data_IF_097232845874
#
_entry.id   IF_097232845874
#
_cell.length_a   1.000
_cell.length_b   1.000
_cell.length_c   1.000
_cell.angle_alpha   90.00
_cell.angle_beta   90.00
_cell.angle_gamma   90.00
#
_symmetry.space_group_name_H-M   'P 1'
#
loop_
_entity.id
_entity.type
_entity.pdbx_description
1 polymer ?
#
# COMPACT_ATOMS: atom_id res chain seq x y z
N UNK A 1 3.83 -7.39 -56.08
CA UNK A 1 1.86 -6.67 -56.67
C UNK A 1 1.48 -8.06 -57.27
N UNK A 2 0.24 -7.94 -56.44
CA UNK A 2 -0.99 -8.69 -56.72
C UNK A 2 -2.36 -8.24 -56.13
N UNK A 3 -2.96 -7.00 -56.75
CA UNK A 3 -4.15 -6.51 -56.61
C UNK A 3 -5.27 -6.77 -57.73
N UNK A 4 -5.92 -7.95 -57.00
CA UNK A 4 -7.02 -8.76 -57.74
C UNK A 4 -8.26 -8.08 -57.27
N UNK A 5 -8.86 -7.17 -57.97
CA UNK A 5 -10.44 -6.79 -57.92
C UNK A 5 -11.28 -7.55 -57.92
N UNK A 6 -12.06 -7.35 -56.96
CA UNK A 6 -13.51 -8.22 -57.33
C UNK A 6 -14.87 -7.56 -56.51
N UNK A 7 -15.96 -7.34 -57.37
CA UNK A 7 -16.90 -6.49 -56.99
C UNK A 7 -18.17 -7.04 -56.04
N UNK A 8 -18.87 -7.07 -55.03
CA UNK A 8 -19.75 -6.87 -54.69
C UNK A 8 -21.30 -6.07 -54.58
N UNK A 9 -21.87 -6.18 -54.65
CA UNK A 9 -23.61 -5.22 -54.97
C UNK A 9 -23.87 -5.47 -53.48
N UNK A 10 -24.65 -4.28 -53.03
CA UNK A 10 -25.11 -3.75 -51.70
C UNK A 10 -26.81 -4.83 -51.40
N UNK A 11 -26.85 -5.23 -50.23
CA UNK A 11 -28.41 -5.40 -49.95
C UNK A 11 -28.60 -4.62 -48.68
N UNK A 12 -29.39 -3.86 -48.73
CA UNK A 12 -30.17 -2.74 -48.13
C UNK A 12 -31.50 -3.96 -46.93
N UNK A 13 -30.91 -3.71 -45.48
CA UNK A 13 -31.80 -4.31 -44.57
C UNK A 13 -32.42 -3.27 -43.90
N UNK A 14 -33.65 -2.59 -43.45
CA UNK A 14 -33.90 -2.05 -42.47
C UNK A 14 -34.04 -2.33 -41.15
N UNK A 15 -34.06 -1.59 -40.19
CA UNK A 15 -35.06 -1.41 -39.30
C UNK A 15 -34.76 0.10 -38.17
N UNK A 16 -35.57 0.69 -37.81
CA UNK A 16 -34.73 1.51 -36.85
C UNK A 16 -34.36 1.20 -35.13
N UNK A 17 -33.44 1.51 -34.64
CA UNK A 17 -33.86 1.17 -32.75
C UNK A 17 -33.15 2.22 -32.15
N UNK A 18 -34.08 3.21 -31.86
CA UNK A 18 -33.96 4.27 -30.44
C UNK A 18 -32.97 3.86 -29.23
N UNK A 19 -32.25 4.85 -28.86
CA UNK A 19 -31.85 4.57 -27.52
C UNK A 19 -30.22 4.21 -26.97
N UNK A 20 -29.54 4.91 -27.11
CA UNK A 20 -28.57 4.61 -26.25
C UNK A 20 -28.80 5.68 -24.90
N UNK A 21 -29.39 5.11 -24.48
CA UNK A 21 -29.13 5.41 -23.31
C UNK A 21 -28.03 5.91 -22.87
N UNK A 22 -28.00 7.66 -22.43
CA UNK A 22 -26.92 7.86 -21.72
C UNK A 22 -27.04 7.53 -20.45
N UNK A 23 -25.98 6.41 -20.14
CA UNK A 23 -26.38 6.18 -18.54
C UNK A 23 -25.70 7.08 -17.75
N UNK A 24 -27.12 7.98 -17.33
CA UNK A 24 -26.83 8.87 -16.11
C UNK A 24 -25.86 8.07 -14.78
N UNK A 25 -24.81 8.04 -14.62
CA UNK A 25 -24.11 7.52 -12.86
C UNK A 25 -25.09 8.39 -11.92
N UNK A 26 -25.79 8.21 -11.29
CA UNK A 26 -27.13 9.01 -10.81
C UNK A 26 -26.33 9.16 -9.65
N UNK A 27 -25.46 9.88 -9.17
CA UNK A 27 -24.99 10.76 -7.75
C UNK A 27 -25.58 9.62 -7.32
N UNK A 28 -24.56 8.81 -6.59
CA UNK A 28 -24.40 8.27 -4.93
C UNK A 28 -23.16 8.52 -4.01
N UNK A 29 -23.10 10.18 -4.49
CA UNK A 29 -21.79 10.65 -4.23
C UNK A 29 -22.04 10.95 -1.90
N UNK A 30 -23.38 10.92 -1.74
CA UNK A 30 -24.09 11.43 -0.03
C UNK A 30 -23.33 9.81 0.31
N UNK A 31 -24.17 8.53 0.01
CA UNK A 31 -23.55 7.40 0.70
C UNK A 31 -21.83 6.91 1.02
N UNK A 32 -21.57 7.47 -0.52
CA UNK A 32 -20.20 6.66 -0.49
C UNK A 32 -19.19 7.56 0.53
N UNK A 33 -19.62 8.95 0.41
CA UNK A 33 -18.96 10.17 1.11
C UNK A 33 -19.53 9.95 3.00
N UNK A 34 -20.32 9.56 3.41
CA UNK A 34 -20.63 9.56 4.38
C UNK A 34 -20.15 7.52 5.28
N UNK A 35 -19.79 6.81 3.93
CA UNK A 35 -19.31 5.78 4.46
C UNK A 35 -17.98 5.66 4.43
N UNK A 36 -17.31 6.53 3.91
CA UNK A 36 -15.75 6.93 3.79
C UNK A 36 -15.59 7.78 5.34
N UNK A 37 -16.19 8.90 4.94
CA UNK A 37 -15.87 9.46 6.18
C UNK A 37 -16.07 8.60 8.16
N UNK A 38 -17.47 8.01 8.05
CA UNK A 38 -17.40 6.94 8.80
C UNK A 38 -15.94 5.79 8.96
N UNK A 39 -15.38 5.25 7.52
CA UNK A 39 -14.48 4.80 8.02
C UNK A 39 -13.02 5.46 8.54
N UNK A 40 -13.11 7.07 8.18
CA UNK A 40 -11.91 7.63 8.83
C UNK A 40 -11.71 7.85 9.63
N UNK A 41 -12.98 8.44 10.56
CA UNK A 41 -14.04 8.67 12.26
C UNK A 41 -13.37 7.36 12.74
N UNK A 42 -13.76 5.92 12.54
CA UNK A 42 -12.97 5.00 13.13
C UNK A 42 -11.86 4.77 13.02
N UNK A 43 -10.68 4.95 12.15
CA UNK A 43 -9.56 4.77 11.51
C UNK A 43 -8.60 5.32 12.77
N UNK A 44 -9.41 7.07 12.95
CA UNK A 44 -8.83 7.90 13.87
C UNK A 44 -8.81 7.24 14.93
N UNK A 45 -10.16 6.64 15.52
CA UNK A 45 -10.51 6.69 16.94
C UNK A 45 -9.39 5.39 17.60
N UNK A 46 -9.31 4.17 16.59
CA UNK A 46 -8.44 3.77 16.89
C UNK A 46 -6.66 3.86 17.20
N UNK A 47 -6.16 4.78 16.11
CA UNK A 47 -5.03 5.54 16.53
C UNK A 47 -4.77 6.10 17.32
N UNK A 48 -5.96 7.10 18.29
CA UNK A 48 -5.36 7.44 19.44
C UNK A 48 -5.75 6.51 20.95
N UNK A 49 -6.10 5.35 20.63
CA UNK A 49 -6.28 4.21 21.66
C UNK A 49 -5.43 3.51 22.55
N UNK A 50 -4.40 3.98 21.59
CA UNK A 50 -3.16 3.11 22.16
C UNK A 50 -2.69 3.81 23.74
N UNK A 51 -2.78 5.77 23.70
CA UNK A 51 -1.73 6.17 24.53
C UNK A 51 -2.28 5.84 25.83
N UNK A 52 -2.02 4.94 26.95
CA UNK A 52 -2.44 4.60 28.19
C UNK A 52 -1.60 5.20 29.19
N UNK A 53 -1.84 6.13 30.72
CA UNK A 53 -1.13 6.36 31.43
C UNK A 53 -0.66 5.28 32.35
N UNK A 54 0.45 4.45 32.35
CA UNK A 54 0.57 3.47 33.23
C UNK A 54 0.74 4.10 34.30
N UNK A 55 1.06 3.57 35.71
CA UNK A 55 1.71 4.23 36.98
C UNK A 55 3.23 3.31 36.40
N UNK A 56 4.11 4.02 37.29
CA UNK A 56 5.39 3.42 36.96
C UNK A 56 6.10 2.22 37.55
N UNK A 57 4.98 1.57 38.48
CA UNK A 57 4.99 0.39 39.17
C UNK A 57 4.54 -0.59 37.76
N UNK A 58 3.59 -0.20 37.18
CA UNK A 58 2.72 -1.14 36.64
C UNK A 58 4.12 -1.71 35.31
N UNK A 59 5.17 -1.31 34.76
CA UNK A 59 5.77 -1.24 34.09
C UNK A 59 7.34 -2.20 34.35
N UNK A 60 7.69 -2.25 35.96
CA UNK A 60 8.37 -3.15 36.08
C UNK A 60 8.52 -4.75 35.34
N UNK A 61 7.41 -5.19 35.05
CA UNK A 61 7.52 -6.28 34.35
C UNK A 61 8.45 -6.29 32.42
N UNK A 62 8.42 -4.79 32.34
CA UNK A 62 9.20 -4.14 31.14
C UNK A 62 10.19 -3.61 31.54
N UNK A 63 10.48 -3.50 32.18
CA UNK A 63 12.48 -3.06 32.54
C UNK A 63 12.98 -4.39 33.48
N UNK A 64 12.37 -5.22 32.65
CA UNK A 64 13.37 -6.88 33.32
C UNK A 64 14.74 -6.47 32.69
N UNK A 65 15.87 -6.80 33.29
CA UNK A 65 17.08 -7.27 32.29
C UNK A 65 17.38 -7.99 30.95
N UNK A 66 16.12 -9.00 31.45
CA UNK A 66 16.22 -9.85 30.44
C UNK A 66 15.55 -9.70 29.13
N UNK A 67 14.35 -8.09 29.18
CA UNK A 67 13.47 -7.32 27.82
C UNK A 67 15.01 -6.37 27.75
N UNK A 68 15.84 -6.11 27.95
CA UNK A 68 16.74 -5.04 27.12
C UNK A 68 17.52 -5.81 25.94
N UNK A 69 16.75 -5.11 24.92
CA UNK A 69 17.24 -5.18 23.80
C UNK A 69 18.57 -4.45 22.97
N UNK A 70 19.11 -3.39 24.08
CA UNK A 70 20.88 -3.28 24.13
C UNK A 70 21.58 -4.08 24.92
N UNK A 71 21.62 -4.90 25.70
CA UNK A 71 22.81 -5.79 26.49
C UNK A 71 23.47 -6.01 25.90
N UNK A 72 23.56 -6.88 24.61
CA UNK A 72 24.59 -7.11 23.99
C UNK A 72 24.51 -6.24 22.23
N UNK A 73 25.14 -4.85 22.57
CA UNK A 73 24.43 -3.97 21.98
C UNK A 73 26.17 -4.32 20.80
N UNK A 74 27.35 -4.55 21.17
CA UNK A 74 28.46 -4.98 20.78
C UNK A 74 28.24 -6.20 19.55
N UNK A 75 27.51 -7.25 20.27
CA UNK A 75 27.12 -8.37 19.25
C UNK A 75 26.16 -8.01 18.46
N UNK A 76 25.03 -7.35 18.78
CA UNK A 76 24.06 -7.06 17.28
C UNK A 76 24.65 -5.86 16.12
N UNK A 77 25.72 -4.78 16.65
CA UNK A 77 26.41 -4.01 16.00
C UNK A 77 27.50 -5.09 14.85
N UNK A 78 27.98 -6.55 15.29
CA UNK A 78 28.59 -6.75 14.18
C UNK A 78 27.89 -7.78 13.53
N UNK A 79 27.02 -8.65 14.29
CA UNK A 79 26.07 -9.25 12.97
C UNK A 79 25.43 -8.04 11.88
N UNK A 80 24.95 -6.75 12.41
CA UNK A 80 24.51 -6.25 11.41
C UNK A 80 25.59 -5.59 10.16
N UNK A 81 26.83 -5.37 10.74
CA UNK A 81 27.74 -5.58 9.68
C UNK A 81 28.25 -6.59 8.50
N UNK A 82 28.12 -8.07 9.19
CA UNK A 82 27.98 -8.95 8.79
C UNK A 82 27.00 -9.17 7.63
N UNK A 83 25.65 -8.80 7.73
CA UNK A 83 24.53 -8.79 7.07
C UNK A 83 24.57 -7.73 6.28
N UNK A 84 24.87 -6.35 6.31
CA UNK A 84 25.52 -5.31 5.76
C UNK A 84 26.17 -5.73 4.16
N UNK A 85 27.35 -6.38 4.87
CA UNK A 85 28.31 -6.77 3.70
C UNK A 85 28.00 -7.67 2.61
N UNK A 86 26.97 -8.72 2.91
CA UNK A 86 26.27 -10.09 2.51
C UNK A 86 24.72 -9.40 1.74
N UNK A 87 24.15 -8.57 2.34
CA UNK A 87 22.77 -7.80 1.92
C UNK A 87 22.79 -6.49 1.62
N UNK A 88 24.12 -5.70 1.13
CA UNK A 88 24.32 -4.75 0.74
C UNK A 88 23.65 -3.88 -0.45
N UNK A 89 23.40 -4.84 -1.08
CA UNK A 89 22.34 -4.54 -2.36
C UNK A 89 21.05 -3.92 -2.86
N UNK A 90 20.47 -5.26 -1.26
CA UNK A 90 19.00 -4.73 -1.12
C UNK A 90 18.57 -4.16 0.06
N UNK A 91 19.83 -3.33 0.40
CA UNK A 91 19.36 -2.29 1.25
C UNK A 91 19.44 -1.49 2.58
N UNK A 92 20.00 -2.94 3.37
CA UNK A 92 21.12 -3.22 4.97
C UNK A 92 20.30 -3.14 5.50
N UNK A 93 20.49 -2.86 6.63
CA UNK A 93 20.07 -3.04 8.14
C UNK A 93 19.99 -1.40 8.48
N UNK A 94 20.83 -0.38 8.46
CA UNK A 94 21.20 0.89 8.10
C UNK A 94 21.15 1.60 7.05
N UNK A 95 20.36 2.83 7.20
CA UNK A 95 19.81 3.38 5.96
C UNK A 95 21.13 4.08 4.83
N UNK A 96 21.46 3.33 4.01
CA UNK A 96 22.01 3.37 2.92
C UNK A 96 21.99 2.57 1.74
N UNK A 97 21.31 1.86 1.51
CA UNK A 97 21.25 1.89 -0.22
C UNK A 97 20.66 0.47 -0.15
N UNK A 98 19.25 0.49 -0.90
CA UNK A 98 19.00 -0.78 -1.74
C UNK A 98 18.69 -0.03 -3.05
N UNK A 99 20.08 0.04 -4.06
CA UNK A 99 19.84 0.35 -4.66
C UNK A 99 20.97 -0.16 -6.04
N UNK A 100 21.18 0.22 -6.98
CA UNK A 100 22.44 0.50 -8.53
C UNK A 100 22.99 1.07 -7.35
N UNK A 101 24.35 0.97 -7.20
CA UNK A 101 25.05 2.21 -5.99
C UNK A 101 25.78 2.85 -7.66
N UNK A 102 25.17 3.50 -7.97
CA UNK A 102 25.87 4.85 -8.23
C UNK A 102 25.94 6.21 -7.76
N UNK A 103 26.53 6.28 -6.76
CA UNK A 103 27.26 7.77 -6.45
C UNK A 103 28.44 8.11 -7.34
#
# INVERSE_FOLDING_TARGET
MAANNHPHIPHSTRRPRASSHRRRYRRKPRFLALKLGVLVAVFSALAVGGCATVKPYEREYLSRPSMDFQREATEAKFYSHVLDAREGATGGLGNAGGGCGCN
#
